data_IF_807839110298
#
_entry.id   IF_807839110298
#
_cell.length_a   1.000
_cell.length_b   1.000
_cell.length_c   1.000
_cell.angle_alpha   90.00
_cell.angle_beta   90.00
_cell.angle_gamma   90.00
#
_symmetry.space_group_name_H-M   'P 1'
#
loop_
_entity.id
_entity.type
_entity.pdbx_description
1 polymer ?
#
# COMPACT_ATOMS: atom_id res chain seq x y z
N UNK A 1 28.92 -1.06 5.18
CA UNK A 1 28.01 -2.19 4.86
C UNK A 1 26.94 -1.68 5.84
N UNK A 2 25.90 -2.11 4.86
CA UNK A 2 24.19 -2.48 6.03
C UNK A 2 24.59 -3.62 6.15
N UNK A 3 24.11 -4.18 8.13
CA UNK A 3 23.84 -5.40 8.42
C UNK A 3 22.35 -6.11 7.68
N UNK A 4 22.90 -6.89 6.40
CA UNK A 4 22.33 -8.09 6.63
C UNK A 4 21.91 -9.04 7.72
N UNK A 5 20.28 -8.32 8.23
CA UNK A 5 19.69 -9.58 9.47
C UNK A 5 18.22 -10.35 8.74
N UNK A 6 17.96 -11.57 9.17
CA UNK A 6 16.72 -11.82 8.87
C UNK A 6 16.20 -12.28 10.61
N UNK A 7 15.10 -12.31 10.40
CA UNK A 7 14.13 -12.07 11.65
C UNK A 7 13.09 -12.58 11.03
N UNK A 8 12.50 -13.85 12.03
CA UNK A 8 11.07 -14.53 11.92
C UNK A 8 10.23 -13.17 12.18
N UNK A 9 8.95 -13.45 11.32
CA UNK A 9 8.05 -12.62 11.40
C UNK A 9 6.44 -13.26 11.98
N UNK A 10 5.72 -12.57 13.02
CA UNK A 10 4.71 -13.53 12.64
C UNK A 10 3.57 -12.42 12.04
N UNK A 11 2.79 -12.80 11.49
CA UNK A 11 1.75 -12.17 10.31
C UNK A 11 0.71 -11.73 11.58
N UNK A 12 0.21 -10.88 11.45
CA UNK A 12 -1.25 -10.34 11.75
C UNK A 12 -2.32 -11.24 11.95
N UNK A 13 -2.85 -10.58 10.39
CA UNK A 13 -3.75 -11.25 9.50
C UNK A 13 -3.67 -12.79 8.63
N UNK A 14 -2.67 -12.88 8.40
CA UNK A 14 -2.34 -14.64 7.58
C UNK A 14 -2.35 -15.45 8.78
N UNK A 15 -2.67 -16.51 8.66
CA UNK A 15 -2.73 -17.69 9.17
C UNK A 15 -2.01 -19.27 8.31
N UNK A 16 -1.83 -20.19 9.31
CA UNK A 16 -1.47 -21.34 8.65
C UNK A 16 -2.72 -22.36 7.91
N UNK A 17 -2.69 -22.56 6.60
CA UNK A 17 -3.36 -23.44 5.76
C UNK A 17 -4.66 -24.26 6.77
N UNK A 18 -4.27 -24.66 8.02
CA UNK A 18 -5.39 -25.20 9.00
C UNK A 18 -5.90 -24.14 10.14
N UNK A 19 -5.53 -22.92 9.72
CA UNK A 19 -6.06 -21.52 10.23
C UNK A 19 -6.22 -21.69 11.72
N UNK A 20 -4.88 -22.65 12.02
CA UNK A 20 -4.78 -23.23 13.77
C UNK A 20 -3.97 -21.87 14.66
N UNK A 21 -3.56 -20.64 13.58
CA UNK A 21 -2.12 -19.87 14.51
C UNK A 21 -2.12 -18.91 13.10
N UNK A 22 -1.66 -18.12 13.52
CA UNK A 22 -1.37 -17.15 12.90
C UNK A 22 0.34 -17.29 12.03
N UNK A 23 0.23 -17.18 10.52
CA UNK A 23 1.96 -17.89 10.26
C UNK A 23 2.71 -16.71 10.15
N UNK A 24 4.13 -18.02 10.56
CA UNK A 24 5.35 -17.37 10.82
C UNK A 24 6.35 -17.26 9.88
N UNK A 25 6.67 -16.51 9.32
CA UNK A 25 8.35 -16.58 8.03
C UNK A 25 8.85 -15.95 8.50
N UNK A 26 10.42 -16.71 7.43
CA UNK A 26 12.03 -15.64 7.68
C UNK A 26 11.72 -14.85 6.72
N UNK A 27 11.99 -13.20 7.12
CA UNK A 27 12.09 -12.73 6.27
C UNK A 27 14.08 -11.70 6.47
N UNK A 28 14.69 -11.44 5.18
CA UNK A 28 15.76 -10.37 5.49
C UNK A 28 15.20 -8.91 5.82
N UNK A 29 16.05 -8.04 5.94
CA UNK A 29 15.84 -6.54 6.40
C UNK A 29 15.39 -5.80 5.54
N UNK A 30 15.37 -6.23 4.96
CA UNK A 30 15.35 -5.48 3.17
C UNK A 30 13.60 -5.60 2.84
N UNK A 31 13.65 -7.11 3.41
CA UNK A 31 11.69 -7.05 3.13
C UNK A 31 10.46 -6.35 4.32
N UNK A 32 11.36 -5.65 5.47
CA UNK A 32 10.81 -5.52 6.48
C UNK A 32 10.89 -4.14 6.72
N UNK A 33 9.65 -3.46 6.86
CA UNK A 33 9.56 -1.79 6.80
C UNK A 33 8.62 -1.38 7.87
N UNK A 34 8.98 -0.55 8.75
CA UNK A 34 7.98 0.13 9.48
C UNK A 34 7.11 -0.26 9.11
N UNK A 35 5.52 0.80 10.14
CA UNK A 35 4.28 1.01 9.87
C UNK A 35 4.12 2.50 8.97
N UNK A 36 3.63 2.63 7.95
CA UNK A 36 3.53 4.11 7.42
C UNK A 36 2.65 4.92 8.64
N UNK A 37 3.01 6.37 8.73
CA UNK A 37 2.81 6.71 9.41
C UNK A 37 1.59 7.06 9.02
N UNK A 38 0.02 7.37 10.03
CA UNK A 38 -0.92 7.73 9.84
C UNK A 38 -0.77 8.98 8.91
N UNK A 39 -2.05 9.78 8.25
CA UNK A 39 -1.91 10.66 6.87
C UNK A 39 -2.43 11.63 8.06
N UNK A 40 -2.10 12.74 7.85
CA UNK A 40 -2.87 13.71 8.09
C UNK A 40 -4.22 14.22 7.34
N UNK A 41 -5.19 14.68 8.18
CA UNK A 41 -6.64 15.32 7.69
C UNK A 41 -6.57 15.58 6.31
N UNK A 42 -5.75 16.75 6.26
CA UNK A 42 -5.54 17.49 5.08
C UNK A 42 -5.25 16.92 3.75
N UNK A 43 -4.76 15.77 3.68
CA UNK A 43 -4.72 14.69 2.59
C UNK A 43 -6.19 14.53 2.10
N UNK A 44 -7.12 14.05 3.40
CA UNK A 44 -8.17 13.12 3.49
C UNK A 44 -9.60 14.46 2.78
N UNK A 45 -9.26 15.43 3.22
CA UNK A 45 -10.23 16.59 3.20
C UNK A 45 -10.64 16.26 1.54
N UNK A 46 -9.59 16.09 0.49
CA UNK A 46 -9.86 16.07 -0.95
C UNK A 46 -10.60 14.91 -1.53
N UNK A 47 -10.70 13.80 -0.47
CA UNK A 47 -10.77 12.74 -1.16
C UNK A 47 -9.14 12.45 -1.94
N UNK A 48 -9.07 11.44 -2.51
CA UNK A 48 -8.58 10.91 -4.26
C UNK A 48 -9.07 11.04 -4.92
N UNK A 49 -8.04 11.75 -6.11
CA UNK A 49 -8.11 11.93 -7.36
C UNK A 49 -7.52 10.60 -8.51
N UNK A 50 -7.83 10.91 -9.71
CA UNK A 50 -7.37 9.77 -10.74
C UNK A 50 -6.12 10.19 -10.86
N UNK A 51 -5.21 8.94 -10.99
CA UNK A 51 -4.00 8.26 -10.88
C UNK A 51 -3.10 8.90 -9.33
N UNK A 52 -3.77 8.97 -8.73
CA UNK A 52 -3.65 8.79 -6.96
C UNK A 52 -2.63 7.27 -6.60
N UNK A 53 -1.46 7.38 -6.46
CA UNK A 53 -1.05 6.11 -5.74
C UNK A 53 -1.37 5.40 -4.57
N UNK A 54 -2.23 4.37 -4.68
CA UNK A 54 -2.58 4.23 -3.02
C UNK A 54 -2.59 2.87 -2.53
N UNK A 55 -2.56 2.49 -1.39
CA UNK A 55 -2.54 0.95 -0.91
C UNK A 55 -3.91 0.47 -0.64
N UNK A 56 -4.28 -0.52 -1.19
CA UNK A 56 -5.68 -1.48 -0.81
C UNK A 56 -5.63 -2.36 0.49
N UNK A 57 -6.49 -2.15 1.48
CA UNK A 57 -6.52 -2.99 2.43
C UNK A 57 -7.76 -4.17 2.13
N UNK A 58 -7.39 -5.40 1.40
CA UNK A 58 -7.87 -6.45 0.89
C UNK A 58 -7.04 -7.72 1.14
N UNK A 59 -7.95 -9.23 0.94
CA UNK A 59 -7.14 -10.53 1.34
C UNK A 59 -6.26 -10.42 2.43
N UNK A 60 -6.57 -9.56 3.66
CA UNK A 60 -5.79 -9.07 4.45
C UNK A 60 -4.39 -8.65 4.82
N UNK A 61 -4.28 -8.22 3.32
CA UNK A 61 -2.94 -7.37 2.85
C UNK A 61 -3.22 -6.15 2.73
N UNK A 62 -1.86 -5.20 2.18
CA UNK A 62 -1.66 -3.35 1.49
C UNK A 62 -1.09 -4.01 0.19
N UNK A 63 -2.30 -3.51 -0.67
CA UNK A 63 -2.06 -3.80 -2.54
C UNK A 63 -1.80 -2.42 -2.88
N UNK A 64 -0.61 -2.44 -3.65
CA UNK A 64 -0.51 -1.09 -4.27
C UNK A 64 -1.15 -1.28 -5.69
N UNK A 65 -1.74 0.55 -5.82
CA UNK A 65 -2.41 0.40 -6.67
C UNK A 65 -2.47 2.10 -7.60
N UNK A 66 -3.61 2.02 -8.03
CA UNK A 66 -3.57 3.50 -9.01
C UNK A 66 -5.00 3.88 -8.81
N UNK A 67 -5.86 4.96 -8.82
CA UNK A 67 -7.03 5.68 -8.81
C UNK A 67 -6.98 5.40 -9.85
N UNK A 68 -8.51 4.64 -10.20
CA UNK A 68 -8.93 4.79 -11.90
C UNK A 68 -9.91 5.54 -12.47
N UNK A 69 -10.80 5.80 -11.60
CA UNK A 69 -12.55 6.71 -11.29
C UNK A 69 -12.51 6.55 -10.03
N UNK A 70 -13.92 7.05 -9.73
CA UNK A 70 -14.74 7.07 -8.50
C UNK A 70 -16.10 7.22 -9.40
N UNK A 71 -16.90 6.51 -8.83
CA UNK A 71 -18.20 6.33 -9.18
C UNK A 71 -19.18 6.53 -7.41
N UNK A 72 -19.79 7.49 -7.41
CA UNK A 72 -20.49 7.85 -6.15
C UNK A 72 -19.64 7.81 -5.04
N UNK A 73 -19.57 6.99 -4.29
CA UNK A 73 -18.85 6.40 -3.07
C UNK A 73 -17.27 5.71 -3.30
N UNK A 74 -17.75 5.04 -4.16
CA UNK A 74 -16.55 4.16 -5.09
C UNK A 74 -15.74 4.42 -5.67
N UNK A 75 -14.42 4.36 -5.09
CA UNK A 75 -13.25 4.56 -6.22
C UNK A 75 -12.45 3.27 -6.74
N UNK A 76 -12.59 3.35 -7.92
CA UNK A 76 -11.94 2.29 -8.97
C UNK A 76 -10.55 2.33 -8.68
N UNK A 77 -9.88 1.11 -8.25
CA UNK A 77 -8.13 0.94 -8.15
C UNK A 77 -7.84 -0.20 -8.93
N UNK A 78 -6.93 0.51 -10.17
CA UNK A 78 -6.23 -0.32 -11.26
C UNK A 78 -5.22 -0.89 -10.25
N UNK A 79 -4.94 -2.47 -10.49
CA UNK A 79 -3.50 -3.32 -9.88
C UNK A 79 -2.85 -3.39 -11.22
N UNK A 80 -1.53 -3.26 -11.03
CA UNK A 80 -0.77 -3.15 -12.43
C UNK A 80 -0.19 -4.27 -12.24
N UNK A 81 0.08 -5.36 -11.55
CA UNK A 81 0.21 -6.70 -11.46
C UNK A 81 -0.60 -7.66 -12.20
N UNK A 82 -2.09 -7.46 -11.88
CA UNK A 82 -2.90 -8.16 -12.15
C UNK A 82 -3.51 -7.65 -13.70
N UNK A 83 -3.79 -6.40 -13.48
CA UNK A 83 -4.38 -5.54 -14.52
C UNK A 83 -5.74 -5.48 -14.19
N UNK A 84 -6.30 -5.75 -12.65
CA UNK A 84 -7.63 -5.91 -12.25
C UNK A 84 -8.18 -4.48 -12.24
N UNK A 85 -9.18 -3.85 -12.31
CA UNK A 85 -9.46 -2.79 -11.71
C UNK A 85 -11.32 -3.07 -10.73
N UNK A 86 -10.86 -2.70 -9.62
CA UNK A 86 -12.11 -3.00 -8.73
C UNK A 86 -12.44 -2.11 -7.42
N UNK A 87 -13.53 -2.18 -7.61
CA UNK A 87 -14.31 -0.81 -6.51
C UNK A 87 -14.06 -1.33 -4.99
N UNK A 88 -13.63 -0.15 -4.76
CA UNK A 88 -13.28 -0.17 -3.02
C UNK A 88 -14.25 1.51 -2.31
N UNK A 89 -14.37 1.08 -1.61
CA UNK A 89 -14.58 2.27 -0.23
C UNK A 89 -13.64 2.87 0.46
N UNK A 90 -13.83 4.37 0.48
CA UNK A 90 -12.43 4.88 0.95
C UNK A 90 -12.04 4.45 2.40
N UNK A 91 -12.67 3.72 3.20
CA UNK A 91 -12.25 3.38 4.58
C UNK A 91 -11.16 1.75 4.54
N UNK A 92 -10.86 1.56 2.90
CA UNK A 92 -9.60 0.46 2.97
C UNK A 92 -8.93 0.90 2.08
N UNK A 93 -8.73 2.15 1.52
CA UNK A 93 -7.70 2.70 1.08
C UNK A 93 -6.82 3.81 1.68
N UNK A 94 -5.47 4.26 1.23
CA UNK A 94 -4.89 4.78 2.22
C UNK A 94 -3.77 5.26 0.97
N UNK A 95 -3.19 6.34 0.84
CA UNK A 95 -2.09 6.87 0.04
C UNK A 95 -0.53 5.80 0.25
N UNK A 96 -0.30 5.50 -0.82
CA UNK A 96 0.69 5.00 -1.12
C UNK A 96 1.81 5.96 -0.51
N UNK A 97 2.95 4.63 0.41
CA UNK A 97 4.34 5.60 0.64
C UNK A 97 4.92 4.35 0.74
N UNK A 98 6.43 4.80 -0.04
CA UNK A 98 7.40 4.25 -0.45
C UNK A 98 8.38 4.59 0.89
N UNK A 99 8.94 3.15 1.65
CA UNK A 99 10.54 3.62 2.90
C UNK A 99 11.59 3.33 1.66
N UNK A 100 12.20 4.65 2.26
CA UNK A 100 13.38 4.74 1.52
C UNK A 100 14.40 4.95 2.49
N UNK A 101 15.47 4.84 2.45
CA UNK A 101 16.95 5.70 3.20
C UNK A 101 16.31 5.82 4.90
N UNK A 102 15.25 4.76 5.37
CA UNK A 102 15.01 4.71 6.65
C UNK A 102 13.64 6.31 7.22
N UNK A 103 13.18 6.62 6.30
CA UNK A 103 12.05 7.13 6.06
C UNK A 103 11.30 7.22 4.76
N UNK A 104 9.87 7.38 5.59
CA UNK A 104 8.19 7.01 4.51
C UNK A 104 8.40 8.67 3.28
N UNK A 105 8.31 7.96 2.25
CA UNK A 105 8.39 9.20 1.33
C UNK A 105 6.50 9.12 0.14
N UNK A 106 6.54 10.30 -0.17
CA UNK A 106 5.47 10.09 -1.11
C UNK A 106 5.90 10.12 -2.15
N UNK A 107 5.26 9.44 -3.26
CA UNK A 107 5.77 9.35 -5.01
C UNK A 107 4.93 10.65 -4.98
N UNK A 108 5.69 10.91 -6.36
CA UNK A 108 4.81 12.28 -7.16
C UNK A 108 3.99 11.71 -8.10
N UNK A 109 2.59 12.16 -7.99
CA UNK A 109 1.29 11.56 -8.90
C UNK A 109 2.14 11.51 -10.42
N UNK A 110 1.61 10.64 -10.79
CA UNK A 110 2.24 9.85 -11.99
C UNK A 110 2.45 11.03 -12.88
N UNK A 111 0.91 11.19 -13.18
CA UNK A 111 0.75 12.69 -14.10
C UNK A 111 2.46 13.55 -14.23
N UNK A 112 2.96 14.30 -12.72
CA UNK A 112 4.51 15.20 -13.04
C UNK A 112 5.42 14.33 -13.63
N UNK A 113 5.51 12.92 -13.69
CA UNK A 113 6.36 12.38 -14.10
C UNK A 113 6.95 12.54 -16.17
N UNK A 114 5.40 12.80 -16.09
CA UNK A 114 4.97 12.98 -17.84
C UNK A 114 5.34 14.69 -18.28
N UNK A 115 5.78 15.45 -17.24
CA UNK A 115 5.38 17.00 -17.57
C UNK A 115 6.72 17.45 -17.76
N UNK A 116 8.14 16.08 -17.63
CA UNK A 116 9.23 16.52 -17.51
C UNK A 116 10.31 16.59 -19.16
N UNK A 117 9.46 16.71 -19.67
CA UNK A 117 10.04 16.22 -21.45
C UNK A 117 9.50 17.95 -22.51
#
# INVERSE_FOLDING_TARGET
>A
MKLKWQAKIKYKNLLTDDESAPLEEMFTSAAIRPVPPHQDETMSENGFRLYDMVDVFANDGWWFGFISGKIGEEYYVYFPTTADNIAYTRHVLRFHQEWSYGKWIFLPRQGKIFDLH
#
